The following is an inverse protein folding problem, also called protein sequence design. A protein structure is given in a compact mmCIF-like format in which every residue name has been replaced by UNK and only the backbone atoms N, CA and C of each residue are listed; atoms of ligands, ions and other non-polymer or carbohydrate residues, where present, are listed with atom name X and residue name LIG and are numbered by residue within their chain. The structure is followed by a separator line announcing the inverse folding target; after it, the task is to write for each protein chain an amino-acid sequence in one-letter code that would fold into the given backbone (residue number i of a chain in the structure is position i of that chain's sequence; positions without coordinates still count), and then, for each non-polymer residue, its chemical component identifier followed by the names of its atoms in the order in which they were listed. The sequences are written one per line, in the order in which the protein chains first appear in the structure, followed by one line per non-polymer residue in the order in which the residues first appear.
data_IF_503642938567
#
_entry.id   IF_503642938567
#
_cell.length_a   1.000
_cell.length_b   1.000
_cell.length_c   1.000
_cell.angle_alpha   90.00
_cell.angle_beta   90.00
_cell.angle_gamma   90.00
#
_symmetry.space_group_name_H-M   'P 1'
#
loop_
_entity.id
_entity.type
_entity.pdbx_description
1 polymer ?
#
# COMPACT_ATOMS: atom_id res chain seq x y z
N UNK A 1 -2.81 -19.56 54.05
CA UNK A 1 -4.57 -19.15 54.29
C UNK A 1 -4.49 -17.62 54.01
N UNK A 2 -4.98 -17.70 52.66
CA UNK A 2 -5.52 -16.24 52.28
C UNK A 2 -6.44 -16.16 50.95
N UNK A 3 -7.41 -15.65 51.48
CA UNK A 3 -8.92 -15.18 50.39
C UNK A 3 -8.53 -14.91 49.56
N UNK A 4 -9.48 -15.85 48.13
CA UNK A 4 -9.95 -15.99 47.33
C UNK A 4 -11.20 -14.50 47.46
N UNK A 5 -11.11 -13.99 45.99
CA UNK A 5 -12.52 -12.86 46.30
C UNK A 5 -12.44 -13.06 44.94
N UNK A 6 -13.94 -13.62 44.60
CA UNK A 6 -14.82 -13.58 43.62
C UNK A 6 -15.97 -12.31 43.42
N UNK A 7 -15.44 -12.13 42.36
CA UNK A 7 -15.67 -10.61 41.78
C UNK A 7 -16.97 -11.09 40.33
N UNK A 8 -18.19 -10.82 40.69
CA UNK A 8 -19.61 -11.69 40.31
C UNK A 8 -19.49 -10.66 39.15
N UNK A 9 -19.25 -10.43 37.67
CA UNK A 9 -20.22 -9.46 37.05
C UNK A 9 -21.65 -9.93 36.47
N UNK A 10 -22.37 -8.84 36.15
CA UNK A 10 -23.63 -8.57 36.29
C UNK A 10 -23.76 -7.79 34.60
N UNK A 11 -24.59 -8.82 34.07
CA UNK A 11 -24.70 -8.81 32.14
C UNK A 11 -25.79 -8.02 31.95
N UNK A 12 -26.13 -6.78 31.84
CA UNK A 12 -27.12 -6.02 31.71
C UNK A 12 -27.35 -6.45 30.19
N UNK A 13 -28.27 -6.79 29.60
CA UNK A 13 -29.25 -6.50 28.49
C UNK A 13 -30.03 -5.51 28.17
N UNK A 14 -29.28 -4.68 27.36
CA UNK A 14 -30.10 -3.46 26.97
C UNK A 14 -30.93 -3.57 25.26
N UNK A 15 -32.00 -4.20 25.34
CA UNK A 15 -32.72 -4.08 24.16
C UNK A 15 -33.25 -3.04 23.12
N UNK A 16 -32.45 -2.53 21.95
CA UNK A 16 -32.93 -1.22 21.29
C UNK A 16 -33.98 -1.63 20.38
N UNK A 17 -35.20 -1.40 20.34
CA UNK A 17 -36.05 -1.64 19.64
C UNK A 17 -35.87 -0.07 18.25
N UNK A 18 -35.64 -0.85 17.46
CA UNK A 18 -35.23 -0.01 16.36
C UNK A 18 -36.72 0.28 15.05
N UNK A 19 -37.56 0.52 15.56
CA UNK A 19 -38.65 0.85 14.20
C UNK A 19 -38.37 1.35 13.02
N UNK A 20 -38.48 0.77 11.61
CA UNK A 20 -38.80 1.23 10.38
C UNK A 20 -39.66 1.79 9.64
N UNK A 21 -39.52 3.17 9.67
CA UNK A 21 -39.98 4.09 9.04
C UNK A 21 -40.35 4.11 7.54
N UNK A 22 -41.39 3.53 7.05
CA UNK A 22 -40.70 3.48 5.45
C UNK A 22 -41.70 4.78 4.97
N UNK A 23 -40.71 5.11 4.30
CA UNK A 23 -41.01 6.66 3.62
C UNK A 23 -40.93 6.46 1.97
N UNK A 24 -42.01 6.00 0.91
CA UNK A 24 -41.62 5.47 -0.13
C UNK A 24 -41.08 6.88 -1.28
N UNK A 25 -39.94 6.54 -1.84
CA UNK A 25 -39.44 7.40 -2.73
C UNK A 25 -40.08 7.71 -3.45
N UNK A 26 -40.37 8.88 -4.14
CA UNK A 26 -41.18 8.95 -5.34
C UNK A 26 -40.56 9.01 -6.70
N UNK A 27 -40.75 8.28 -7.62
CA UNK A 27 -39.32 7.75 -8.76
C UNK A 27 -39.94 9.34 -9.56
N UNK A 28 -38.71 9.66 -9.96
CA UNK A 28 -38.30 11.20 -10.90
C UNK A 28 -37.79 10.26 -11.85
N UNK A 29 -38.69 9.78 -13.29
CA UNK A 29 -37.78 9.17 -14.52
C UNK A 29 -37.17 10.34 -14.87
N UNK A 30 -35.72 11.35 -14.52
CA UNK A 30 -34.86 11.29 -15.62
C UNK A 30 -34.59 11.19 -16.34
N UNK A 31 -34.62 11.31 -17.94
CA UNK A 31 -34.28 10.52 -19.04
C UNK A 31 -32.54 11.11 -19.06
N UNK A 32 -31.82 10.23 -18.60
CA UNK A 32 -30.56 9.52 -18.84
C UNK A 32 -30.39 9.89 -20.02
N UNK A 33 -29.16 10.63 -20.34
CA UNK A 33 -28.70 10.82 -21.75
C UNK A 33 -27.40 10.35 -21.62
N UNK A 34 -27.42 9.03 -22.03
CA UNK A 34 -26.34 8.13 -21.80
C UNK A 34 -25.13 8.83 -22.96
N UNK A 35 -23.70 9.81 -22.30
CA UNK A 35 -22.75 10.07 -23.26
C UNK A 35 -22.16 8.53 -23.13
N UNK A 36 -21.72 8.33 -23.95
CA UNK A 36 -20.22 6.96 -24.29
C UNK A 36 -19.64 7.86 -23.58
N UNK A 37 -19.19 7.17 -22.37
CA UNK A 37 -18.03 7.77 -22.01
C UNK A 37 -16.49 7.29 -22.83
N UNK A 38 -15.38 8.08 -23.37
CA UNK A 38 -14.82 7.70 -24.17
C UNK A 38 -14.22 6.67 -23.72
N UNK A 39 -14.53 5.49 -24.57
CA UNK A 39 -12.80 4.31 -24.23
C UNK A 39 -11.81 4.60 -23.54
N UNK A 40 -11.67 4.11 -22.39
CA UNK A 40 -10.22 4.27 -21.96
C UNK A 40 -9.52 3.61 -22.24
N UNK A 41 -8.95 3.59 -23.20
CA UNK A 41 -7.20 2.95 -23.31
C UNK A 41 -7.19 2.19 -22.38
N UNK A 42 -7.18 1.21 -22.56
CA UNK A 42 -7.33 0.48 -20.87
C UNK A 42 -5.91 0.62 -20.78
N UNK A 43 -5.54 0.92 -19.46
CA UNK A 43 -4.28 0.85 -18.80
C UNK A 43 -3.84 -0.61 -18.79
N UNK A 44 -2.75 -0.67 -19.74
CA UNK A 44 -2.02 -2.27 -20.26
C UNK A 44 -2.24 -2.85 -19.21
N UNK A 45 -3.26 -4.11 -18.67
CA UNK A 45 -3.22 -5.01 -17.80
C UNK A 45 -1.99 -5.31 -17.90
N UNK A 46 -1.00 -5.06 -16.78
CA UNK A 46 0.33 -5.56 -16.95
C UNK A 46 0.14 -6.33 -15.37
N UNK A 47 1.21 -7.61 -15.43
CA UNK A 47 1.54 -8.47 -14.54
C UNK A 47 3.12 -8.06 -13.84
N UNK A 48 3.02 -8.17 -12.45
CA UNK A 48 4.04 -7.76 -11.79
C UNK A 48 4.71 -9.16 -10.86
N UNK A 49 5.41 -10.06 -11.50
CA UNK A 49 6.11 -11.22 -10.70
C UNK A 49 7.40 -10.78 -10.11
N UNK A 50 7.47 -11.17 -8.74
CA UNK A 50 8.62 -11.43 -7.77
C UNK A 50 9.07 -13.31 -8.01
N UNK A 51 10.04 -13.22 -8.38
CA UNK A 51 11.26 -14.69 -8.53
C UNK A 51 11.48 -15.20 -7.27
N UNK A 52 12.12 -16.49 -7.25
CA UNK A 52 12.45 -16.95 -5.95
C UNK A 52 13.93 -16.27 -5.95
N UNK A 53 14.55 -15.54 -6.87
CA UNK A 53 15.95 -15.19 -7.19
C UNK A 53 16.09 -13.67 -6.86
N UNK A 54 14.43 -12.67 -6.29
CA UNK A 54 14.56 -11.35 -6.55
C UNK A 54 14.56 -10.77 -7.61
N UNK A 55 14.32 -11.18 -8.83
CA UNK A 55 14.05 -10.56 -9.80
C UNK A 55 12.73 -9.89 -10.12
N UNK A 56 12.22 -8.99 -10.37
CA UNK A 56 11.03 -8.62 -10.53
C UNK A 56 10.81 -8.24 -12.19
N UNK A 57 10.08 -9.20 -12.62
CA UNK A 57 9.18 -9.27 -13.87
C UNK A 57 8.07 -8.99 -13.89
N UNK A 58 8.14 -7.86 -15.31
CA UNK A 58 6.60 -7.18 -15.59
C UNK A 58 6.38 -7.85 -17.27
N UNK A 59 5.11 -8.35 -17.10
CA UNK A 59 4.26 -9.10 -18.07
C UNK A 59 3.04 -8.24 -18.74
N UNK A 60 3.21 -8.31 -20.15
CA UNK A 60 1.81 -7.98 -20.50
C UNK A 60 0.71 -8.57 -19.95
N UNK A 61 -0.57 -8.30 -20.86
CA UNK A 61 -1.67 -8.58 -20.60
C UNK A 61 -1.93 -10.26 -21.29
N UNK A 62 -1.16 -10.32 -22.21
CA UNK A 62 -1.34 -11.83 -22.80
C UNK A 62 -0.02 -12.47 -22.03
N UNK A 63 0.52 -12.28 -20.79
CA UNK A 63 1.59 -12.44 -20.56
C UNK A 63 2.90 -12.86 -20.93
N UNK A 64 3.34 -12.16 -22.18
CA UNK A 64 4.50 -11.61 -22.64
C UNK A 64 5.45 -11.08 -21.56
N UNK A 65 6.96 -11.33 -21.66
CA UNK A 65 7.59 -10.92 -20.70
C UNK A 65 7.94 -9.43 -21.43
N UNK A 66 7.92 -8.39 -20.82
CA UNK A 66 8.12 -6.86 -21.38
C UNK A 66 9.60 -6.50 -20.60
N UNK A 67 9.67 -6.52 -19.65
CA UNK A 67 11.32 -6.37 -18.41
C UNK A 67 10.94 -6.64 -17.46
N UNK A 68 12.51 -6.89 -17.42
CA UNK A 68 13.02 -7.36 -15.84
C UNK A 68 13.93 -6.47 -15.19
N UNK A 69 13.59 -6.88 -13.68
CA UNK A 69 14.76 -5.86 -13.15
C UNK A 69 15.42 -6.67 -11.99
N UNK A 70 16.51 -6.73 -12.08
CA UNK A 70 17.39 -7.46 -11.54
C UNK A 70 17.86 -6.72 -10.23
N UNK A 71 17.81 -7.59 -9.21
CA UNK A 71 18.03 -7.11 -7.63
C UNK A 71 19.69 -6.75 -7.38
N UNK A 72 20.45 -5.69 -6.87
CA UNK A 72 21.36 -5.61 -6.85
C UNK A 72 22.16 -6.86 -6.14
N UNK A 73 23.62 -7.19 -6.18
CA UNK A 73 23.94 -8.25 -5.47
C UNK A 73 23.86 -8.55 -3.92
N UNK A 74 23.46 -7.27 -3.58
CA UNK A 74 23.79 -7.44 -2.01
C UNK A 74 22.27 -7.69 -1.77
N UNK A 75 21.02 -7.60 -2.58
CA UNK A 75 19.89 -7.23 -1.93
C UNK A 75 18.97 -9.16 -2.01
N UNK A 76 18.41 -8.88 -0.85
CA UNK A 76 17.97 -10.30 -0.27
C UNK A 76 16.15 -10.30 0.12
N UNK A 77 16.08 -9.25 0.02
CA UNK A 77 14.59 -9.49 0.37
C UNK A 77 13.94 -7.86 -0.85
N UNK A 78 13.00 -8.59 -1.65
CA UNK A 78 11.72 -7.65 -2.66
C UNK A 78 10.87 -7.68 -1.98
N UNK A 79 9.92 -6.77 -2.41
CA UNK A 79 8.44 -6.66 -2.87
C UNK A 79 7.47 -5.77 -2.91
N UNK A 80 6.94 -5.89 -4.40
CA UNK A 80 6.62 -5.58 -5.24
C UNK A 80 4.95 -4.79 -5.13
N UNK A 81 4.77 -3.54 -5.46
CA UNK A 81 3.64 -2.73 -5.24
C UNK A 81 3.12 -1.89 -6.42
N UNK A 82 2.30 -2.12 -7.29
CA UNK A 82 2.44 -1.23 -8.47
C UNK A 82 1.55 0.14 -8.01
N UNK A 83 2.38 1.34 -8.00
CA UNK A 83 2.41 2.91 -7.77
C UNK A 83 0.88 3.37 -8.66
N UNK A 84 0.82 3.31 -10.11
CA UNK A 84 0.18 3.68 -11.01
C UNK A 84 0.43 2.47 -12.05
N UNK A 85 -0.27 3.39 -13.53
CA UNK A 85 -0.19 2.36 -14.70
C UNK A 85 1.07 2.20 -15.54
N UNK A 86 2.13 2.74 -14.98
CA UNK A 86 3.15 2.98 -15.88
C UNK A 86 4.40 2.95 -14.81
N UNK A 87 4.41 2.61 -13.64
CA UNK A 87 5.27 2.41 -12.37
C UNK A 87 5.31 1.66 -11.25
N UNK A 88 6.17 0.93 -11.10
CA UNK A 88 6.33 -0.14 -10.06
C UNK A 88 6.88 0.03 -8.67
N UNK A 89 6.60 0.14 -7.74
CA UNK A 89 6.98 0.85 -6.34
C UNK A 89 7.87 -1.12 -5.66
N UNK A 90 8.74 -1.48 -5.52
CA UNK A 90 9.41 -2.24 -4.34
C UNK A 90 10.17 -1.77 -3.63
N UNK A 91 9.73 -2.69 -2.50
CA UNK A 91 10.54 -2.22 -1.30
C UNK A 91 12.36 -3.28 -1.40
N UNK A 92 13.10 -3.01 -1.18
CA UNK A 92 14.59 -3.10 -1.18
C UNK A 92 15.11 -3.56 0.37
N UNK A 93 15.84 -4.59 0.14
CA UNK A 93 16.69 -4.78 1.73
C UNK A 93 17.95 -5.58 1.20
N UNK A 94 19.02 -5.07 1.68
CA UNK A 94 19.88 -5.21 1.53
C UNK A 94 21.12 -5.95 2.32
N UNK A 95 21.96 -6.53 2.36
CA UNK A 95 22.82 -7.67 3.32
C UNK A 95 23.59 -6.68 3.77
N UNK A 96 24.09 -5.53 3.64
CA UNK A 96 24.58 -4.17 4.19
C UNK A 96 24.00 -3.47 4.95
N UNK A 97 23.04 -3.64 5.26
CA UNK A 97 21.99 -2.77 6.14
C UNK A 97 21.55 -1.51 5.11
N UNK A 98 21.70 -1.56 3.46
CA UNK A 98 21.05 -0.92 3.04
C UNK A 98 19.76 -1.14 2.39
N UNK A 99 18.56 -0.31 2.66
CA UNK A 99 16.98 -0.30 2.45
C UNK A 99 16.93 0.67 2.11
N UNK A 100 15.57 0.24 1.36
CA UNK A 100 15.07 1.31 0.11
C UNK A 100 13.63 1.52 -0.03
N UNK A 101 13.03 2.29 -0.65
CA UNK A 101 11.99 1.69 -1.82
C UNK A 101 12.53 2.03 -3.09
N UNK A 102 12.18 1.69 -3.95
CA UNK A 102 12.45 1.90 -5.64
C UNK A 102 11.26 1.78 -6.47
N UNK A 103 11.26 2.94 -7.03
CA UNK A 103 10.06 3.08 -8.47
C UNK A 103 11.04 2.67 -9.63
N UNK A 104 10.38 1.95 -10.55
CA UNK A 104 10.85 1.84 -11.78
C UNK A 104 9.57 1.89 -12.89
N UNK A 105 10.01 2.82 -14.11
CA UNK A 105 9.33 2.35 -15.08
C UNK A 105 9.19 1.00 -15.73
N UNK A 106 7.72 0.69 -16.08
CA UNK A 106 7.46 -0.60 -16.65
C UNK A 106 7.35 -1.18 -17.86
N UNK A 107 8.19 0.04 -18.59
CA UNK A 107 8.25 -0.28 -19.93
C UNK A 107 9.70 -0.45 -19.79
N UNK A 108 10.33 0.18 -19.23
CA UNK A 108 11.92 0.66 -19.61
C UNK A 108 13.07 -0.52 -18.65
N UNK A 109 11.97 -0.55 -17.27
CA UNK A 109 12.62 -1.18 -16.04
C UNK A 109 13.46 -0.02 -15.48
N UNK A 110 13.92 1.56 -15.88
CA UNK A 110 14.39 1.90 -15.09
C UNK A 110 14.39 2.50 -14.12
N UNK A 111 15.09 3.07 -12.78
CA UNK A 111 14.73 3.74 -12.17
C UNK A 111 14.39 5.08 -11.89
N UNK A 112 13.22 5.38 -11.76
CA UNK A 112 12.34 6.61 -11.41
C UNK A 112 13.16 7.34 -10.52
N UNK A 113 13.08 6.81 -9.01
CA UNK A 113 13.28 7.16 -7.95
C UNK A 113 13.87 6.44 -6.93
N UNK A 114 14.50 6.66 -5.69
CA UNK A 114 15.17 5.68 -4.94
C UNK A 114 15.01 6.58 -3.67
N UNK A 115 14.02 5.69 -3.01
CA UNK A 115 14.20 6.61 -1.05
C UNK A 115 14.62 5.64 -0.44
N UNK A 116 16.22 6.31 -0.22
CA UNK A 116 16.65 5.74 1.06
C UNK A 116 15.91 5.28 2.78
N UNK A 117 16.03 4.04 2.93
CA UNK A 117 15.20 3.88 4.10
C UNK A 117 16.10 3.42 5.50
N UNK A 118 16.22 3.72 6.60
CA UNK A 118 16.88 3.86 7.82
C UNK A 118 16.99 2.34 8.29
N UNK A 119 15.38 1.93 7.56
CA UNK A 119 15.07 -0.11 8.75
C UNK A 119 14.14 -0.13 7.39
N UNK A 120 14.37 -1.51 7.11
CA UNK A 120 13.31 -2.32 6.75
C UNK A 120 11.74 -1.96 6.09
N UNK A 121 10.99 -0.71 5.42
CA UNK A 121 9.92 -0.96 5.16
C UNK A 121 9.03 -2.37 5.65
N UNK A 122 8.59 -2.62 6.55
CA UNK A 122 7.23 -3.60 6.58
C UNK A 122 6.42 -3.15 6.05
N UNK A 123 5.64 -2.18 5.67
CA UNK A 123 4.41 -1.98 5.32
C UNK A 123 4.04 -0.39 4.14
N UNK A 124 4.15 -0.77 2.70
CA UNK A 124 3.81 0.25 1.82
C UNK A 124 2.56 -0.23 1.05
N UNK A 125 2.30 1.57 0.95
CA UNK A 125 0.68 1.35 0.25
C UNK A 125 0.79 2.42 -0.83
N UNK A 126 0.61 2.40 -2.26
CA UNK A 126 0.21 3.73 -2.79
C UNK A 126 -0.83 4.34 -2.53
N UNK A 127 -0.14 5.75 -2.73
CA UNK A 127 -0.99 6.93 -2.44
C UNK A 127 -2.26 6.80 -3.55
N UNK A 128 -3.38 7.61 -2.91
CA UNK A 128 -4.73 7.96 -4.05
C UNK A 128 -4.08 8.14 -5.38
N UNK A 129 -5.06 8.52 -6.48
CA UNK A 129 -4.94 9.31 -6.97
C UNK A 129 -5.06 10.78 -7.00
N UNK A 130 -4.59 11.72 -7.82
CA UNK A 130 -4.46 12.29 -7.44
C UNK A 130 -3.94 13.24 -6.41
N UNK A 131 -2.90 12.26 -5.69
CA UNK A 131 -1.95 12.52 -4.53
C UNK A 131 -0.67 13.47 -5.25
N UNK A 132 0.09 14.13 -3.90
CA UNK A 132 1.33 14.78 -4.40
C UNK A 132 1.99 13.30 -3.67
N UNK A 133 1.86 12.79 -3.08
CA UNK A 133 2.60 11.46 -2.22
C UNK A 133 2.37 10.22 -3.58
N UNK A 134 3.53 9.53 -3.95
CA UNK A 134 3.49 8.21 -4.49
C UNK A 134 3.28 6.94 -3.29
N UNK A 135 3.62 7.32 -2.20
CA UNK A 135 3.14 5.66 -1.32
C UNK A 135 3.77 6.14 0.23
N UNK A 136 2.48 5.81 0.84
CA UNK A 136 3.10 6.27 2.13
C UNK A 136 3.45 4.91 2.75
N UNK A 137 4.73 4.63 3.42
CA UNK A 137 5.37 3.72 4.37
C UNK A 137 5.45 3.61 5.31
N UNK A 138 5.63 2.61 6.34
CA UNK A 138 5.47 2.23 7.62
C UNK A 138 6.97 1.16 8.27
N UNK A 139 7.74 1.71 8.79
CA UNK A 139 8.89 0.48 9.41
C UNK A 139 9.62 1.20 10.69
N UNK A 140 10.49 0.41 11.37
CA UNK A 140 10.59 0.30 12.77
C UNK A 140 10.91 1.53 13.21
N UNK A 141 11.27 1.92 14.38
CA UNK A 141 11.75 2.81 14.52
C UNK A 141 13.29 2.75 15.33
N UNK A 142 14.44 3.01 14.91
CA UNK A 142 15.53 2.53 15.10
C UNK A 142 15.59 3.17 16.81
N UNK A 143 14.82 4.25 17.02
CA UNK A 143 15.39 4.96 18.47
C UNK A 143 14.30 4.83 19.64
N UNK A 144 13.24 3.92 19.04
CA UNK A 144 11.92 3.78 20.00
C UNK A 144 11.74 2.93 19.95
N UNK A 145 10.38 2.12 20.97
CA UNK A 145 9.88 1.10 20.40
C UNK A 145 8.65 1.70 19.64
N UNK A 146 8.15 0.80 18.89
CA UNK A 146 6.94 1.23 17.57
C UNK A 146 7.50 1.55 16.28
N UNK A 147 6.66 2.35 15.10
CA UNK A 147 6.55 2.49 14.20
C UNK A 147 6.93 3.66 13.59
N UNK A 148 7.32 4.18 12.68
CA UNK A 148 7.61 5.09 12.08
C UNK A 148 6.68 5.43 11.05
N UNK A 149 5.68 6.43 10.48
CA UNK A 149 4.80 6.25 9.41
C UNK A 149 5.20 7.51 8.81
N UNK A 150 5.42 7.31 6.80
CA UNK A 150 6.40 8.55 6.12
C UNK A 150 5.51 8.79 5.27
N UNK A 151 5.29 9.41 4.34
CA UNK A 151 4.76 9.63 3.31
C UNK A 151 6.41 9.62 2.09
N UNK A 152 6.31 8.97 0.82
CA UNK A 152 7.44 9.53 0.33
C UNK A 152 6.30 10.00 -1.25
N UNK A 153 7.28 11.25 -2.10
CA UNK A 153 7.29 12.06 -3.09
C UNK A 153 7.02 11.19 -3.94
N UNK A 154 6.69 12.33 -5.53
CA UNK A 154 6.56 10.97 -6.55
C UNK A 154 7.87 11.46 -7.43
N UNK A 155 8.93 12.21 -6.24
CA UNK A 155 10.20 12.42 -6.67
C UNK A 155 11.33 11.39 -6.05
N UNK A 156 10.77 10.78 -4.86
CA UNK A 156 11.51 10.18 -3.71
C UNK A 156 11.54 10.53 -2.50
N UNK A 157 11.56 11.91 -2.48
CA UNK A 157 11.36 12.36 -1.22
C UNK A 157 10.78 12.02 -0.15
N UNK A 158 11.27 11.66 1.35
CA UNK A 158 10.63 11.19 2.71
C UNK A 158 10.12 12.10 3.33
N UNK A 159 8.98 12.09 3.50
CA UNK A 159 8.44 13.41 5.09
C UNK A 159 7.99 12.25 5.84
N UNK A 160 8.37 12.73 6.90
CA UNK A 160 7.99 11.45 8.18
C UNK A 160 6.74 12.47 8.65
N UNK A 161 5.81 11.03 8.97
CA UNK A 161 3.94 11.97 9.21
C UNK A 161 4.19 11.48 10.83
N UNK A 162 4.11 10.82 11.33
CA UNK A 162 4.47 9.89 12.52
C UNK A 162 5.35 9.30 13.57
N UNK A 163 5.56 9.65 14.10
CA UNK A 163 6.35 8.24 15.24
C UNK A 163 5.72 8.16 16.27
N UNK A 164 4.07 8.16 16.55
CA UNK A 164 3.20 7.53 17.06
C UNK A 164 3.01 5.94 16.74
N UNK A 165 2.79 5.04 16.90
CA UNK A 165 2.34 3.58 16.26
C UNK A 165 1.18 3.13 16.54
N UNK A 166 0.43 3.51 15.22
CA UNK A 166 -1.21 3.59 15.48
C UNK A 166 -1.75 1.95 15.86
N UNK A 167 -0.42 0.79 15.57
CA UNK A 167 -1.33 -0.75 15.85
C UNK A 167 -0.76 -0.98 17.15
N UNK A 168 0.05 -0.58 17.98
CA UNK A 168 1.07 -1.50 19.37
C UNK A 168 0.50 -0.19 20.36
N UNK A 169 -0.29 -0.54 20.98
CA UNK A 169 -0.87 -0.01 22.40
C UNK A 169 -1.44 -0.70 23.12
#
# INVERSE_FOLDING_TARGET
MGRMVAVGFALALVAAACTPSASEPSTTESAVTTTEAPEEQGADDRLVVLTLQGVVEIHGSDGELLTTIEPPPSSFYRSPTWLDGSTVVFSETAQDGGHALVAVDTETGEVVWRAPMETPPFYFSPAPEGSTFATTSLRNNPLAPGLIAEAVDKMGAVTRLSTESPFYT
#
